data_IF_246060593980
#
_entry.id   IF_246060593980
#
_cell.length_a   1.000
_cell.length_b   1.000
_cell.length_c   1.000
_cell.angle_alpha   90.00
_cell.angle_beta   90.00
_cell.angle_gamma   90.00
#
_symmetry.space_group_name_H-M   'P 1'
#
loop_
_entity.id
_entity.type
_entity.pdbx_description
1 polymer ?
#
# COMPACT_ATOMS: atom_id res chain seq x y z
N UNK A 1 -25.16 -2.76 9.90
CA UNK A 1 -26.31 -3.67 10.23
C UNK A 1 -25.90 -4.84 9.41
N UNK A 2 -25.53 -4.64 8.36
CA UNK A 2 -25.71 -5.78 7.45
C UNK A 2 -25.19 -6.81 7.25
N UNK A 3 -24.28 -7.27 7.57
CA UNK A 3 -22.48 -8.08 8.01
C UNK A 3 -22.51 -8.69 8.94
N UNK A 4 -23.55 -8.91 10.41
CA UNK A 4 -22.56 -9.42 11.42
C UNK A 4 -22.26 -10.52 11.68
N UNK A 5 -22.05 -11.66 9.96
CA UNK A 5 -21.07 -12.43 10.46
C UNK A 5 -19.28 -12.05 10.09
N UNK A 6 -19.58 -11.35 9.75
CA UNK A 6 -18.30 -10.67 8.99
C UNK A 6 -17.50 -9.36 10.28
N UNK A 7 -18.33 -8.34 10.87
CA UNK A 7 -18.36 -7.09 11.68
C UNK A 7 -19.19 -7.64 12.57
N UNK A 8 -18.27 -7.59 13.94
CA UNK A 8 -18.66 -7.58 15.05
C UNK A 8 -19.43 -6.39 15.74
N UNK A 9 -19.27 -4.93 14.94
CA UNK A 9 -20.45 -3.93 15.13
C UNK A 9 -21.18 -4.03 14.77
N UNK A 10 -21.67 -4.95 13.23
CA UNK A 10 -22.94 -5.63 13.37
C UNK A 10 -23.62 -6.23 14.22
N UNK A 11 -22.93 -6.92 15.00
CA UNK A 11 -23.89 -7.72 16.17
C UNK A 11 -24.44 -6.97 16.82
N UNK A 12 -23.01 -6.36 17.60
CA UNK A 12 -23.85 -5.40 18.54
C UNK A 12 -24.98 -3.78 18.34
N UNK A 13 -24.73 -3.82 17.35
CA UNK A 13 -26.39 -3.26 16.48
C UNK A 13 -27.29 -4.32 16.74
N UNK A 14 -27.49 -5.41 16.51
CA UNK A 14 -28.13 -6.27 16.39
C UNK A 14 -28.59 -6.37 17.75
N UNK A 15 -27.54 -6.34 18.95
CA UNK A 15 -28.18 -6.78 20.00
C UNK A 15 -28.75 -5.65 20.80
N UNK A 16 -28.40 -4.50 20.40
CA UNK A 16 -28.69 -3.13 21.03
C UNK A 16 -30.35 -2.82 20.25
N UNK A 17 -30.61 -3.57 18.92
CA UNK A 17 -31.54 -2.92 18.69
C UNK A 17 -33.01 -4.03 18.96
N UNK A 18 -32.47 -5.71 18.93
CA UNK A 18 -33.42 -6.52 19.78
C UNK A 18 -33.54 -6.01 21.54
N UNK A 19 -33.03 -5.30 22.24
CA UNK A 19 -33.30 -5.08 23.68
C UNK A 19 -34.15 -3.54 23.57
N UNK A 20 -34.35 -3.05 22.78
CA UNK A 20 -34.42 -1.89 22.28
C UNK A 20 -36.31 -2.45 21.67
N UNK A 21 -36.62 -3.34 21.42
CA UNK A 21 -37.98 -3.74 21.03
C UNK A 21 -38.99 -3.69 21.77
N UNK A 22 -38.71 -4.15 22.83
CA UNK A 22 -39.58 -3.73 23.88
C UNK A 22 -39.72 -3.10 24.90
N UNK A 23 -38.65 -2.74 25.53
CA UNK A 23 -38.59 -1.24 26.07
C UNK A 23 -37.26 -0.59 26.25
N UNK A 24 -37.53 0.83 25.94
CA UNK A 24 -36.37 1.76 25.87
C UNK A 24 -35.03 1.02 26.52
N UNK A 25 -33.91 0.80 25.92
CA UNK A 25 -32.88 -0.04 26.67
C UNK A 25 -31.42 1.51 26.22
N UNK A 26 -31.16 1.93 27.38
CA UNK A 26 -29.65 2.44 26.96
C UNK A 26 -28.35 1.94 27.51
N UNK A 27 -28.11 1.91 26.61
CA UNK A 27 -26.31 1.15 27.11
C UNK A 27 -25.41 1.58 27.99
N UNK A 28 -24.96 1.55 28.79
CA UNK A 28 -23.57 2.51 29.14
C UNK A 28 -22.29 3.13 28.48
N UNK A 29 -22.46 4.05 28.01
CA UNK A 29 -21.98 4.78 27.48
C UNK A 29 -20.13 4.81 27.02
N UNK A 30 -19.37 4.30 28.80
CA UNK A 30 -18.23 4.08 28.77
C UNK A 30 -17.64 2.70 28.49
N UNK A 31 -18.54 1.73 28.38
CA UNK A 31 -18.37 0.48 28.24
C UNK A 31 -18.52 0.21 26.47
N UNK A 32 -19.49 1.18 25.97
CA UNK A 32 -19.47 1.39 24.30
C UNK A 32 -18.61 2.09 23.91
N UNK A 33 -18.35 2.52 24.00
CA UNK A 33 -16.84 3.68 24.11
C UNK A 33 -15.87 2.84 23.54
N UNK A 34 -15.57 2.14 24.56
CA UNK A 34 -14.50 0.94 25.07
C UNK A 34 -13.99 -0.01 23.73
N UNK A 35 -15.81 -0.65 23.74
CA UNK A 35 -16.05 -1.55 22.76
C UNK A 35 -15.70 -1.07 21.12
N UNK A 36 -16.23 -0.06 21.39
CA UNK A 36 -16.03 0.96 19.47
C UNK A 36 -14.61 0.81 19.07
N UNK A 37 -13.41 1.13 20.25
CA UNK A 37 -12.06 2.05 20.08
C UNK A 37 -11.55 0.55 19.71
N UNK A 38 -11.83 -0.59 20.23
CA UNK A 38 -11.72 -2.30 20.40
C UNK A 38 -11.37 -2.71 18.63
N UNK A 39 -13.11 -2.35 18.25
CA UNK A 39 -13.26 -2.72 16.86
C UNK A 39 -12.51 -2.07 15.99
N UNK A 40 -12.30 -0.43 15.62
CA UNK A 40 -11.63 -0.09 14.96
C UNK A 40 -9.98 -0.65 15.07
N UNK A 41 -9.91 -0.59 16.38
CA UNK A 41 -8.06 -1.27 16.37
C UNK A 41 -8.14 -2.96 15.79
N UNK A 42 -8.89 -3.56 15.58
CA UNK A 42 -8.70 -4.45 15.16
C UNK A 42 -8.81 -4.59 13.39
N UNK A 43 -10.27 -3.67 13.28
CA UNK A 43 -10.74 -3.29 11.64
C UNK A 43 -9.12 -2.78 10.58
N UNK A 44 -8.34 -2.08 11.46
CA UNK A 44 -7.18 -1.45 10.96
C UNK A 44 -5.99 -2.67 10.96
N UNK A 45 -5.51 -3.41 12.24
CA UNK A 45 -5.05 -4.49 12.50
C UNK A 45 -5.15 -5.57 11.32
N UNK A 46 -6.38 -6.22 10.76
CA UNK A 46 -7.11 -6.89 9.66
C UNK A 46 -6.20 -6.06 8.22
N UNK A 47 -6.62 -5.00 8.05
CA UNK A 47 -6.50 -4.17 6.94
C UNK A 47 -4.80 -4.41 6.39
N UNK A 48 -4.02 -4.01 7.66
CA UNK A 48 -2.71 -4.08 7.17
C UNK A 48 -2.07 -5.35 7.34
N UNK A 49 -2.62 -6.20 7.98
CA UNK A 49 -2.45 -7.83 7.72
C UNK A 49 -2.40 -8.36 6.28
N UNK A 50 -4.00 -7.54 5.54
CA UNK A 50 -4.43 -8.30 4.61
C UNK A 50 -3.22 -7.60 3.50
N UNK A 51 -2.99 -6.30 3.29
CA UNK A 51 -1.87 -5.12 2.53
C UNK A 51 -0.72 -6.32 2.86
N UNK A 52 -0.34 -6.69 3.81
CA UNK A 52 1.23 -7.47 3.52
C UNK A 52 1.00 -8.63 3.18
N UNK A 53 0.08 -9.04 3.58
CA UNK A 53 -0.07 -10.99 2.89
C UNK A 53 0.03 -10.94 1.21
N UNK A 54 -1.17 -10.04 0.46
CA UNK A 54 -0.97 -9.07 -0.85
C UNK A 54 0.05 -8.76 -1.03
N UNK A 55 1.15 -7.96 -0.84
CA UNK A 55 2.39 -7.90 -0.96
C UNK A 55 3.39 -8.90 -0.99
N UNK A 56 3.14 -9.81 -0.05
CA UNK A 56 3.95 -10.77 -0.59
C UNK A 56 3.82 -11.61 -1.19
N UNK A 57 2.77 -12.42 -1.33
CA UNK A 57 2.08 -12.65 -2.44
C UNK A 57 2.27 -12.04 -4.17
N UNK A 58 2.54 -11.03 -3.98
CA UNK A 58 3.22 -9.94 -5.41
C UNK A 58 4.81 -10.20 -6.03
N UNK A 59 4.90 -10.09 -4.50
CA UNK A 59 6.84 -10.15 -4.65
C UNK A 59 7.18 -11.74 -4.88
N UNK A 60 6.43 -12.56 -4.20
CA UNK A 60 6.47 -14.26 -4.95
C UNK A 60 6.09 -14.45 -6.09
N UNK A 61 5.10 -14.06 -6.40
CA UNK A 61 4.69 -13.90 -8.23
C UNK A 61 5.82 -13.25 -8.95
N UNK A 62 6.58 -12.16 -8.46
CA UNK A 62 7.73 -11.73 -9.20
C UNK A 62 9.21 -12.37 -9.77
N UNK A 63 9.38 -13.22 -8.55
CA UNK A 63 10.60 -14.31 -8.46
C UNK A 63 11.01 -14.88 -9.90
N UNK A 64 9.68 -15.27 -10.56
CA UNK A 64 9.97 -15.88 -11.96
C UNK A 64 10.16 -14.80 -12.96
N UNK A 65 9.81 -13.51 -12.74
CA UNK A 65 9.73 -12.68 -13.89
C UNK A 65 11.37 -11.61 -13.76
N UNK A 66 12.36 -12.38 -13.07
CA UNK A 66 13.47 -11.38 -13.21
C UNK A 66 14.18 -11.64 -14.20
N UNK A 67 14.68 -10.19 -14.93
CA UNK A 67 15.52 -10.40 -16.33
C UNK A 67 14.02 -9.66 -17.51
N UNK A 68 12.82 -9.70 -16.95
CA UNK A 68 11.30 -9.32 -18.19
C UNK A 68 11.85 -7.82 -17.80
N UNK A 69 11.34 -6.98 -19.18
CA UNK A 69 10.70 -5.44 -19.34
C UNK A 69 9.26 -5.40 -18.92
N UNK A 70 9.26 -4.67 -18.04
CA UNK A 70 7.52 -4.42 -17.99
C UNK A 70 7.62 -2.31 -18.79
N UNK A 71 6.14 -2.09 -18.69
CA UNK A 71 6.17 -0.49 -18.52
C UNK A 71 5.49 -0.50 -17.17
N UNK A 72 5.22 1.07 -16.90
CA UNK A 72 4.90 0.95 -15.20
C UNK A 72 4.74 2.39 -15.51
N UNK A 73 4.17 2.76 -14.27
CA UNK A 73 3.73 4.11 -13.63
C UNK A 73 4.44 4.78 -12.72
N UNK A 74 4.93 5.65 -11.95
CA UNK A 74 5.69 5.94 -11.04
C UNK A 74 4.07 6.43 -10.17
N UNK A 75 4.53 5.45 -8.87
CA UNK A 75 3.76 5.38 -7.78
C UNK A 75 3.80 6.16 -6.19
N UNK A 76 4.65 6.59 -6.46
CA UNK A 76 5.80 7.63 -5.26
C UNK A 76 7.18 7.58 -5.24
N UNK A 77 7.55 8.66 -4.28
CA UNK A 77 8.86 8.88 -4.29
C UNK A 77 9.61 8.69 -2.96
N UNK A 78 10.71 8.17 -2.44
CA UNK A 78 11.33 8.11 -1.46
C UNK A 78 13.02 8.67 -1.84
N UNK A 79 13.76 9.64 -0.77
CA UNK A 79 15.15 9.92 -0.56
C UNK A 79 16.02 9.36 -1.83
N UNK A 80 15.66 7.91 -1.59
CA UNK A 80 17.03 7.30 -2.51
C UNK A 80 16.38 7.02 -4.05
N UNK A 81 15.15 6.74 -4.32
CA UNK A 81 14.30 6.47 -5.45
C UNK A 81 12.78 6.62 -5.67
N UNK A 82 12.64 6.00 -6.58
CA UNK A 82 10.94 6.40 -6.77
C UNK A 82 10.37 4.93 -7.20
N UNK A 83 9.46 4.72 -6.69
CA UNK A 83 8.39 3.19 -6.67
C UNK A 83 7.60 3.63 -8.19
N UNK A 84 7.59 2.14 -9.06
CA UNK A 84 6.98 1.55 -10.05
C UNK A 84 5.99 0.81 -9.80
N UNK A 85 4.57 1.04 -10.03
CA UNK A 85 4.03 0.02 -10.11
C UNK A 85 3.65 -0.68 -11.86
N UNK A 86 3.78 -1.94 -11.78
CA UNK A 86 4.16 -2.36 -13.20
C UNK A 86 2.64 -2.35 -14.17
N UNK A 87 2.75 -2.24 -15.16
CA UNK A 87 1.46 -2.51 -16.38
C UNK A 87 1.02 -3.98 -16.54
N UNK A 88 0.20 -4.62 -15.88
CA UNK A 88 -0.56 -5.93 -16.25
C UNK A 88 -0.44 -6.56 -14.78
N UNK A 89 0.72 -6.03 -14.05
CA UNK A 89 0.95 -6.73 -12.69
C UNK A 89 0.62 -5.55 -11.84
N UNK A 90 -0.13 -6.17 -10.42
CA UNK A 90 -0.37 -5.08 -9.35
C UNK A 90 1.00 -5.08 -7.99
N UNK A 91 1.91 -5.48 -8.94
CA UNK A 91 3.00 -5.36 -8.13
C UNK A 91 3.76 -4.22 -8.55
N UNK A 92 4.41 -3.74 -7.18
CA UNK A 92 5.31 -2.13 -7.22
C UNK A 92 6.76 -2.90 -6.99
N UNK A 93 7.93 -1.88 -7.70
CA UNK A 93 8.79 -2.21 -7.50
C UNK A 93 9.93 -0.75 -7.14
N UNK A 94 11.11 -0.63 -6.56
CA UNK A 94 11.89 0.32 -6.26
C UNK A 94 13.10 0.73 -7.82
N UNK A 95 13.07 1.60 -8.35
CA UNK A 95 14.25 2.38 -8.94
C UNK A 95 15.08 3.17 -8.41
N UNK A 96 15.87 2.73 -7.89
CA UNK A 96 17.07 3.56 -7.17
C UNK A 96 17.89 4.84 -7.95
N UNK A 97 17.99 5.97 -7.41
CA UNK A 97 18.52 7.14 -7.84
C UNK A 97 19.98 6.70 -8.06
N UNK A 98 20.85 6.33 -7.64
CA UNK A 98 22.07 5.66 -7.92
C UNK A 98 21.84 4.96 -9.03
N UNK A 99 21.21 4.80 -9.89
CA UNK A 99 21.10 4.34 -11.10
C UNK A 99 21.65 5.44 -12.12
N UNK A 100 21.49 6.17 -11.72
CA UNK A 100 21.12 7.37 -12.23
C UNK A 100 22.98 8.09 -12.57
N UNK A 101 23.36 9.57 -13.42
CA UNK A 101 24.93 9.54 -13.23
C UNK A 101 25.03 11.26 -12.88
N UNK A 102 23.66 11.22 -12.12
CA UNK A 102 23.20 12.63 -11.09
C UNK A 102 22.27 12.62 -10.16
N UNK A 103 22.90 13.04 -8.86
CA UNK A 103 21.94 12.80 -7.78
C UNK A 103 20.96 13.60 -8.05
N UNK A 104 19.85 13.22 -7.85
CA UNK A 104 17.86 13.66 -7.86
C UNK A 104 17.46 14.13 -6.65
N UNK A 105 17.06 14.93 -6.56
CA UNK A 105 16.21 15.65 -5.07
C UNK A 105 14.62 15.66 -5.17
N UNK A 106 13.76 14.98 -4.22
CA UNK A 106 12.58 14.66 -4.06
C UNK A 106 11.91 16.20 -3.58
N UNK A 107 11.07 16.47 -4.05
CA UNK A 107 10.29 17.89 -3.31
C UNK A 107 9.44 16.74 -2.24
N UNK A 108 9.64 17.97 -1.49
CA UNK A 108 8.66 17.73 -0.34
C UNK A 108 7.09 17.55 0.15
N UNK A 109 6.61 17.57 -1.14
CA UNK A 109 5.11 17.09 -1.86
C UNK A 109 5.63 15.46 -1.74
N UNK A 110 6.89 15.31 -2.16
CA UNK A 110 6.71 13.44 -2.88
C UNK A 110 6.19 13.14 -4.06
N UNK A 111 5.61 13.94 -4.52
CA UNK A 111 5.20 14.04 -6.20
C UNK A 111 5.98 14.18 -7.41
N UNK A 112 7.39 14.21 -7.29
CA UNK A 112 7.95 14.81 -8.44
C UNK A 112 9.85 14.32 -7.48
N UNK A 113 10.74 14.28 -8.29
CA UNK A 113 12.22 14.23 -8.27
C UNK A 113 12.84 15.21 -9.22
N UNK A 114 13.83 16.06 -9.39
CA UNK A 114 14.63 16.48 -10.64
C UNK A 114 16.29 16.12 -10.07
N UNK A 115 16.50 16.33 -10.87
CA UNK A 115 17.51 15.76 -11.75
C UNK A 115 18.73 17.51 -11.12
N UNK A 116 20.01 17.22 -9.98
CA UNK A 116 20.50 18.69 -9.89
C UNK A 116 21.58 19.36 -10.95
N UNK A 117 21.96 18.15 -12.09
CA UNK A 117 22.42 19.26 -13.43
C UNK A 117 22.01 18.93 -14.48
N UNK A 118 20.77 18.15 -14.67
CA UNK A 118 20.34 17.80 -16.30
C UNK A 118 19.25 18.75 -16.19
N UNK A 119 18.30 18.97 -14.91
CA UNK A 119 16.97 19.36 -14.49
C UNK A 119 16.28 18.33 -15.09
N UNK A 120 16.51 17.37 -15.50
CA UNK A 120 15.34 15.95 -16.10
C UNK A 120 14.19 15.95 -14.48
N UNK A 121 12.67 15.17 -14.94
CA UNK A 121 12.17 15.62 -13.76
C UNK A 121 11.43 13.90 -14.00
N UNK A 122 11.49 13.73 -13.23
CA UNK A 122 10.45 12.48 -13.13
C UNK A 122 9.11 13.09 -11.65
N UNK A 123 7.87 12.58 -12.48
CA UNK A 123 6.52 12.80 -11.80
C UNK A 123 5.80 11.68 -11.16
N UNK A 124 4.76 12.08 -10.18
CA UNK A 124 3.75 10.75 -10.10
C UNK A 124 3.47 10.61 -11.23
N UNK A 125 2.81 9.35 -11.42
CA UNK A 125 1.69 9.26 -13.10
C UNK A 125 2.39 8.97 -14.45
N UNK A 126 4.02 9.42 -14.33
CA UNK A 126 5.08 8.85 -15.69
C UNK A 126 4.78 7.63 -16.01
N UNK A 127 4.76 7.87 -17.43
CA UNK A 127 4.75 6.33 -18.18
C UNK A 127 6.51 5.87 -18.15
N UNK A 128 6.95 4.93 -17.19
CA UNK A 128 8.31 4.61 -17.56
C UNK A 128 8.22 2.91 -18.16
N UNK A 129 9.52 2.52 -18.61
CA UNK A 129 10.40 1.23 -18.54
C UNK A 129 10.95 0.79 -17.93
N UNK A 130 11.00 -0.18 -17.02
CA UNK A 130 12.02 -0.60 -16.15
C UNK A 130 11.95 -2.46 -16.41
N UNK A 131 13.17 -3.00 -16.22
CA UNK A 131 13.82 -4.08 -16.11
C UNK A 131 13.32 -4.87 -14.58
N UNK A 132 13.38 -5.63 -14.23
CA UNK A 132 13.06 -6.59 -12.98
C UNK A 132 14.79 -7.31 -12.79
N UNK A 133 15.32 -6.79 -12.05
CA UNK A 133 16.82 -6.80 -11.37
C UNK A 133 17.21 -8.12 -10.21
N UNK A 134 15.96 -7.50 -9.50
CA UNK A 134 16.21 -8.44 -7.77
C UNK A 134 15.27 -8.86 -7.38
N UNK A 135 14.65 -10.08 -6.64
CA UNK A 135 13.00 -9.97 -5.69
C UNK A 135 13.64 -10.55 -4.30
N UNK A 136 13.17 -9.65 -3.30
CA UNK A 136 13.88 -10.77 -2.58
C UNK A 136 12.29 -10.49 -1.32
N UNK A 137 11.73 -11.35 -1.15
CA UNK A 137 10.68 -12.16 -0.33
C UNK A 137 10.98 -11.68 1.16
N UNK A 138 12.24 -11.89 1.85
CA UNK A 138 12.38 -11.36 3.12
C UNK A 138 11.98 -10.04 3.44
N UNK A 139 12.89 -9.28 2.51
CA UNK A 139 12.71 -7.44 2.48
C UNK A 139 10.97 -7.45 2.38
N UNK A 140 10.46 -8.15 1.28
CA UNK A 140 9.05 -7.78 0.34
C UNK A 140 9.63 -6.91 -0.63
N UNK A 141 11.08 -7.01 -1.31
CA UNK A 141 11.13 -5.71 -2.74
C UNK A 141 11.24 -6.48 -3.62
N UNK A 142 11.04 -5.87 -4.58
CA UNK A 142 11.80 -5.93 -5.74
C UNK A 142 12.43 -4.69 -6.37
N UNK A 143 13.46 -4.83 -6.94
CA UNK A 143 14.34 -3.80 -7.56
C UNK A 143 13.76 -3.74 -8.82
N UNK A 144 14.08 -2.51 -9.38
CA UNK A 144 14.10 -2.22 -10.82
C UNK A 144 15.23 -1.98 -11.35
N UNK A 145 15.43 -1.56 -12.48
CA UNK A 145 16.70 -0.87 -13.51
C UNK A 145 15.48 -0.31 -14.41
N UNK A 146 15.75 0.63 -14.39
CA UNK A 146 15.32 2.54 -15.35
C UNK A 146 15.29 2.02 -16.66
N UNK A 147 14.78 1.93 -17.74
CA UNK A 147 14.74 1.23 -18.80
C UNK A 147 14.31 2.76 -19.92
N UNK A 148 16.12 3.40 -20.74
CA UNK A 148 15.75 4.51 -21.16
C UNK A 148 15.10 4.15 -22.82
#
# INVERSE_FOLDING_TARGET
>A
FTSPIRRYADVLVHRVLEKNLRETHRFDKPKLESMCKHISAQEKKAAEAERESIKFKLVEFMESRVGQIFEGYITGFIDRGFFVQLAGVMAEGLVGFEQFTEPFMVENSRLKAMGSRSKKIFKMGDKVRVKVTEVNLSSRQIDLEFMN
#
